data_IF_937249702479
#
_entry.id   IF_937249702479
#
_cell.length_a   1.000
_cell.length_b   1.000
_cell.length_c   1.000
_cell.angle_alpha   90.00
_cell.angle_beta   90.00
_cell.angle_gamma   90.00
#
_symmetry.space_group_name_H-M   'P 1'
#
loop_
_entity.id
_entity.type
_entity.pdbx_description
1 polymer ?
#
# COMPACT_ATOMS: atom_id res chain seq x y z
N UNK A 1 16.01 0.44 0.82
CA UNK A 1 14.03 0.22 0.32
C UNK A 1 13.62 -0.81 0.72
N UNK A 2 13.14 -1.26 1.08
CA UNK A 2 12.14 -2.56 1.70
C UNK A 2 13.10 -4.03 0.88
N UNK A 3 14.28 -4.00 1.41
CA UNK A 3 15.38 -5.20 0.88
C UNK A 3 14.89 -6.15 0.43
N UNK A 4 14.11 -6.24 -0.58
CA UNK A 4 14.12 -7.56 -1.64
C UNK A 4 14.97 -6.94 -3.00
N UNK A 5 15.28 -7.66 -3.76
CA UNK A 5 15.85 -7.01 -5.10
C UNK A 5 14.16 -7.40 -6.09
N UNK A 6 13.34 -7.80 -5.40
CA UNK A 6 12.04 -8.58 -6.10
C UNK A 6 10.98 -8.11 -6.27
N UNK A 7 11.25 -6.01 -6.04
CA UNK A 7 9.67 -5.20 -6.38
C UNK A 7 9.34 -5.99 -7.68
N UNK A 8 7.72 -6.31 -7.39
CA UNK A 8 7.26 -6.86 -8.70
C UNK A 8 7.13 -5.68 -9.55
N UNK A 9 7.58 -6.20 -11.06
CA UNK A 9 7.71 -5.70 -11.86
C UNK A 9 6.69 -6.28 -12.85
N UNK A 10 5.68 -7.21 -12.89
CA UNK A 10 4.70 -7.57 -13.34
C UNK A 10 3.57 -8.30 -12.49
N UNK A 11 2.07 -8.73 -13.27
CA UNK A 11 1.61 -8.94 -12.16
C UNK A 11 1.51 -10.72 -11.77
N UNK A 12 2.37 -11.65 -12.24
CA UNK A 12 2.73 -12.76 -11.91
C UNK A 12 3.85 -12.87 -10.34
N UNK A 13 5.03 -11.70 -10.95
CA UNK A 13 5.83 -11.50 -9.91
C UNK A 13 5.08 -11.02 -8.36
N UNK A 14 3.90 -9.97 -8.97
CA UNK A 14 3.40 -9.63 -7.73
C UNK A 14 2.44 -10.88 -7.11
N UNK A 15 1.68 -11.04 -7.68
CA UNK A 15 1.20 -12.63 -6.86
C UNK A 15 1.90 -13.68 -6.55
N UNK A 16 3.30 -13.75 -6.92
CA UNK A 16 4.05 -14.95 -6.45
C UNK A 16 4.74 -14.38 -4.79
N UNK A 17 4.92 -12.80 -5.10
CA UNK A 17 5.28 -12.25 -3.80
C UNK A 17 3.68 -12.05 -2.66
N UNK A 18 2.72 -12.05 -3.13
CA UNK A 18 1.52 -11.86 -2.31
C UNK A 18 1.75 -13.51 -1.33
N UNK A 19 1.90 -14.13 -2.28
CA UNK A 19 1.89 -15.61 -1.70
C UNK A 19 2.99 -15.99 -0.68
N UNK A 20 4.15 -15.56 -1.09
CA UNK A 20 5.36 -15.59 -0.07
C UNK A 20 4.80 -14.76 1.12
N UNK A 21 4.85 -13.46 1.17
CA UNK A 21 4.69 -12.29 2.15
C UNK A 21 3.23 -12.35 2.71
N UNK A 22 2.06 -12.85 2.17
CA UNK A 22 0.36 -12.78 3.02
C UNK A 22 -0.34 -14.06 2.52
N UNK A 23 0.89 -15.74 3.53
CA UNK A 23 -0.41 -16.13 3.42
C UNK A 23 -1.35 -16.22 3.71
N UNK A 24 -2.45 -17.18 3.14
CA UNK A 24 -3.76 -16.82 3.47
C UNK A 24 -4.91 -15.97 3.22
N UNK A 25 -4.19 -15.20 2.34
CA UNK A 25 -4.28 -13.54 1.99
C UNK A 25 -5.23 -13.65 0.18
N UNK A 26 -5.14 -15.13 -0.73
CA UNK A 26 -5.61 -15.20 -1.96
C UNK A 26 -6.50 -14.36 -2.43
N UNK A 27 -7.86 -14.43 -1.79
CA UNK A 27 -9.23 -14.31 -1.93
C UNK A 27 -9.13 -12.26 -2.49
N UNK A 28 -7.93 -11.71 -1.72
CA UNK A 28 -8.07 -10.41 -1.58
C UNK A 28 -6.92 -9.58 -2.09
N UNK A 29 -5.67 -10.55 -3.26
CA UNK A 29 -4.97 -10.26 -3.59
C UNK A 29 -4.94 -8.94 -5.11
N UNK A 30 -6.07 -9.56 -5.88
CA UNK A 30 -6.40 -8.61 -6.55
C UNK A 30 -7.02 -7.12 -6.16
N UNK A 31 -7.42 -7.15 -4.75
CA UNK A 31 -8.53 -6.20 -4.32
C UNK A 31 -7.27 -4.77 -4.02
N UNK A 32 -6.60 -5.54 -3.02
CA UNK A 32 -4.80 -5.12 -2.92
C UNK A 32 -4.24 -4.28 -4.03
N UNK A 33 -3.96 -4.80 -4.94
CA UNK A 33 -3.30 -4.48 -6.22
C UNK A 33 -4.38 -3.43 -7.12
N UNK A 34 -5.77 -3.86 -7.24
CA UNK A 34 -6.78 -2.58 -7.87
C UNK A 34 -6.47 -1.45 -6.59
N UNK A 35 -6.58 -1.51 -5.66
CA UNK A 35 -6.46 -0.17 -4.60
C UNK A 35 -5.30 0.19 -4.65
N UNK A 36 -3.73 -0.23 -4.97
CA UNK A 36 -2.77 0.58 -5.29
C UNK A 36 -2.13 1.18 -6.45
N UNK A 37 -2.87 0.34 -7.54
CA UNK A 37 -3.19 0.74 -9.16
C UNK A 37 -4.12 2.42 -9.18
N UNK A 38 -5.26 2.01 -8.41
CA UNK A 38 -6.09 3.62 -8.35
C UNK A 38 -5.14 4.47 -7.84
N UNK A 39 -4.90 3.83 -6.40
CA UNK A 39 -4.11 5.22 -5.54
C UNK A 39 -2.99 5.85 -6.52
N UNK A 40 -2.50 5.08 -7.30
CA UNK A 40 -1.14 5.58 -8.05
C UNK A 40 -1.87 6.64 -8.99
N UNK A 41 -3.14 6.05 -9.89
CA UNK A 41 -3.85 6.10 -10.81
C UNK A 41 -4.17 8.11 -10.51
N UNK A 42 -4.59 7.99 -9.31
CA UNK A 42 -5.36 9.26 -8.77
C UNK A 42 -4.49 10.69 -8.50
N UNK A 43 -3.12 10.09 -8.59
CA UNK A 43 -2.45 10.69 -8.01
C UNK A 43 -1.65 11.37 -8.90
N UNK A 44 -1.14 10.26 -9.97
CA UNK A 44 -0.73 10.89 -11.69
C UNK A 44 -1.36 12.03 -12.12
N UNK A 45 -3.12 11.70 -11.66
CA UNK A 45 -4.05 12.42 -12.72
C UNK A 45 -3.87 14.32 -11.74
N UNK A 46 -4.33 13.89 -10.34
CA UNK A 46 -4.09 15.06 -9.53
C UNK A 46 -2.87 15.55 -10.12
N UNK A 47 -1.95 15.28 -10.25
CA UNK A 47 -0.51 15.84 -10.49
C UNK A 47 -0.17 16.27 -12.20
N UNK A 48 -1.10 15.71 -12.73
CA UNK A 48 -0.96 16.15 -14.47
C UNK A 48 -2.31 17.06 -14.76
N UNK A 49 -3.09 17.52 -14.15
CA UNK A 49 -4.56 17.93 -14.16
C UNK A 49 -4.54 19.39 -13.20
N UNK A 50 -4.08 19.02 -11.93
CA UNK A 50 -4.42 20.10 -10.80
C UNK A 50 -3.12 20.60 -10.51
N UNK A 51 -1.95 19.83 -10.70
CA UNK A 51 -0.80 20.49 -11.14
C UNK A 51 -0.06 20.35 -9.47
N UNK A 52 -1.06 19.27 -8.71
CA UNK A 52 -0.48 19.07 -7.37
C UNK A 52 0.86 17.48 -7.33
N UNK A 53 1.73 18.22 -7.19
CA UNK A 53 2.71 17.29 -6.74
C UNK A 53 2.37 16.33 -5.31
N UNK A 54 3.23 14.62 -5.65
CA UNK A 54 3.22 14.19 -4.33
C UNK A 54 3.78 14.52 -3.72
N UNK A 55 3.93 14.60 -2.12
CA UNK A 55 4.42 15.07 -1.12
C UNK A 55 5.48 14.17 -0.66
N UNK A 56 4.99 12.78 -0.62
CA UNK A 56 5.47 11.77 0.09
C UNK A 56 4.83 10.39 -0.71
N UNK A 57 5.60 9.20 -0.62
CA UNK A 57 5.52 7.95 -1.50
C UNK A 57 4.59 7.57 -0.75
N UNK A 58 4.48 7.59 0.64
CA UNK A 58 3.44 6.55 1.64
C UNK A 58 2.22 7.43 1.51
N UNK A 59 1.83 8.46 0.91
CA UNK A 59 0.50 9.21 0.71
C UNK A 59 -0.25 8.30 -0.12
N UNK A 60 0.63 7.54 -1.35
CA UNK A 60 -0.09 6.38 -2.42
C UNK A 60 -0.56 5.47 -1.06
N UNK A 61 0.59 5.00 -0.33
CA UNK A 61 0.41 4.03 0.98
C UNK A 61 -0.95 3.76 1.17
N UNK A 62 -0.97 5.27 1.84
CA UNK A 62 -2.00 5.39 2.68
C UNK A 62 -3.65 5.43 2.17
N UNK A 63 -3.01 6.01 0.97
CA UNK A 63 -4.38 6.06 -0.11
C UNK A 63 -5.31 4.75 -0.41
N UNK A 64 -4.38 3.49 -0.48
CA UNK A 64 -4.06 2.42 -0.76
C UNK A 64 -5.03 1.56 0.40
N UNK A 65 -4.78 2.25 1.37
CA UNK A 65 -5.21 1.73 2.50
C UNK A 65 -6.45 2.12 3.05
N UNK A 66 -7.12 3.10 2.67
CA UNK A 66 -8.28 4.02 2.38
C UNK A 66 -9.03 3.20 1.54
N UNK A 67 -8.98 3.00 0.29
CA UNK A 67 -9.59 2.39 -0.80
C UNK A 67 -10.07 0.97 0.00
N UNK A 68 -9.12 0.21 0.46
CA UNK A 68 -9.09 -1.06 0.79
C UNK A 68 -9.88 -0.95 2.26
N UNK A 69 -10.10 -0.07 3.21
CA UNK A 69 -11.37 -0.10 4.16
C UNK A 69 -12.62 0.31 3.63
N UNK A 70 -12.89 1.19 2.52
CA UNK A 70 -13.89 1.64 1.65
C UNK A 70 -14.44 0.05 1.49
N UNK A 71 -13.75 -0.45 0.64
CA UNK A 71 -14.05 -1.83 -0.17
C UNK A 71 -14.32 -2.92 0.60
N UNK A 72 -13.66 -2.94 2.11
CA UNK A 72 -14.21 -3.72 2.98
C UNK A 72 -15.23 -3.52 3.15
N UNK A 73 -16.22 -2.55 3.28
CA UNK A 73 -17.90 -1.82 3.38
C UNK A 73 -18.80 -2.56 2.44
N UNK A 74 -18.43 -3.06 1.21
CA UNK A 74 -19.22 -3.62 0.03
C UNK A 74 -19.10 -4.48 0.41
N UNK A 75 -18.29 -5.93 1.19
CA UNK A 75 -18.29 -7.18 1.31
C UNK A 75 -19.22 -7.84 2.55
N UNK A 76 -19.21 -9.02 2.42
CA UNK A 76 -20.41 -9.89 3.63
C UNK A 76 -19.30 -10.00 4.73
N UNK A 77 -19.85 -10.27 5.56
CA UNK A 77 -19.41 -10.07 6.84
C UNK A 77 -17.56 -10.87 7.07
N UNK A 78 -17.46 -12.16 6.79
CA UNK A 78 -15.95 -12.45 6.70
C UNK A 78 -15.10 -12.01 5.69
N UNK A 79 -15.58 -11.57 4.34
CA UNK A 79 -14.55 -10.80 3.60
C UNK A 79 -14.68 -9.41 4.36
N UNK A 80 -15.64 -8.55 4.94
CA UNK A 80 -15.51 -7.83 5.01
C UNK A 80 -14.55 -7.35 6.44
N UNK A 81 -14.42 -8.58 7.36
CA UNK A 81 -13.29 -8.79 8.45
C UNK A 81 -12.21 -9.09 8.00
N UNK A 82 -11.49 -9.81 7.28
CA UNK A 82 -10.54 -10.03 6.50
C UNK A 82 -9.86 -8.82 5.87
N UNK A 83 -10.35 -8.04 4.88
CA UNK A 83 -10.12 -7.10 4.40
C UNK A 83 -9.85 -5.99 5.23
N UNK A 84 -10.63 -5.52 6.01
CA UNK A 84 -10.66 -4.36 7.07
C UNK A 84 -10.01 -4.69 7.68
N UNK A 85 -9.40 -6.25 8.57
CA UNK A 85 -7.90 -6.18 9.44
C UNK A 85 -6.87 -5.90 8.11
N UNK A 86 -6.76 -6.61 7.25
CA UNK A 86 -5.37 -6.56 6.51
C UNK A 86 -5.18 -5.01 6.04
N UNK A 87 -5.64 -4.35 5.91
CA UNK A 87 -6.02 -2.74 5.60
C UNK A 87 -5.68 -2.09 6.96
N UNK A 88 -6.37 -2.41 8.02
CA UNK A 88 -5.62 -1.85 9.35
C UNK A 88 -3.86 -2.51 9.41
N UNK A 89 -3.61 -3.60 9.09
CA UNK A 89 -2.34 -3.95 9.27
C UNK A 89 -1.12 -3.49 8.52
N UNK A 90 -1.45 -3.47 6.90
CA UNK A 90 -0.90 -2.39 5.94
C UNK A 90 -0.50 -1.07 6.99
N UNK A 91 -2.06 -0.31 6.78
CA UNK A 91 -1.72 1.27 7.55
C UNK A 91 -0.95 1.18 8.90
N UNK A 92 -0.99 0.28 9.35
CA UNK A 92 -0.10 0.50 10.85
C UNK A 92 1.75 -0.04 10.90
N UNK A 93 1.84 -1.04 9.61
CA UNK A 93 3.28 -1.03 8.90
C UNK A 93 3.94 -0.25 7.86
N UNK A 94 2.79 1.00 7.40
CA UNK A 94 3.56 1.68 6.72
C UNK A 94 3.77 3.24 7.73
N UNK A 95 3.28 3.13 9.00
CA UNK A 95 3.22 4.24 9.66
C UNK A 95 4.41 4.04 10.21
N UNK A 96 4.98 3.18 11.00
CA UNK A 96 6.12 2.29 11.14
C UNK A 96 7.56 2.84 10.38
N UNK A 97 6.81 2.29 9.31
CA UNK A 97 8.07 2.35 8.19
C UNK A 97 8.52 3.91 7.90
N UNK A 98 7.91 4.89 7.47
CA UNK A 98 7.46 5.95 7.68
C UNK A 98 8.50 7.09 8.63
N UNK A 99 8.07 6.33 10.35
CA UNK A 99 8.81 6.48 11.48
C UNK A 99 10.37 6.33 11.42
N UNK A 100 10.61 5.51 10.76
CA UNK A 100 11.76 4.93 11.00
C UNK A 100 12.79 5.70 9.68
N UNK A 101 11.67 5.47 9.09
CA UNK A 101 12.61 6.46 7.40
C UNK A 101 12.82 7.77 7.87
N UNK A 102 11.77 8.34 8.52
CA UNK A 102 12.05 9.76 9.32
C UNK A 102 13.57 9.99 10.31
N UNK A 103 13.48 8.72 11.22
CA UNK A 103 14.92 8.68 12.11
C UNK A 103 16.15 8.52 11.03
N UNK A 104 16.29 7.83 10.27
CA UNK A 104 17.14 7.58 9.33
C UNK A 104 17.93 8.83 8.31
N UNK A 105 17.14 9.29 8.35
CA UNK A 105 16.67 10.70 7.62
C UNK A 105 17.42 11.55 8.42
N UNK A 106 16.89 11.91 9.46
CA UNK A 106 17.43 13.23 10.79
C UNK A 106 18.71 12.44 11.45
N UNK A 107 19.37 11.26 11.28
CA UNK A 107 20.69 10.82 11.44
C UNK A 107 21.55 10.90 10.38
N UNK A 108 21.15 10.81 8.99
CA UNK A 108 22.19 10.76 8.08
C UNK A 108 22.33 12.58 7.54
N UNK A 109 21.64 13.37 8.29
CA UNK A 109 21.35 14.94 7.98
C UNK A 109 22.23 15.67 9.09
N UNK A 110 22.57 14.96 10.32
CA UNK A 110 23.06 15.56 11.36
C UNK A 110 24.20 15.34 11.92
N UNK A 111 24.96 14.01 11.42
CA UNK A 111 25.99 12.96 11.49
C UNK A 111 27.21 13.28 10.22
#
# INVERSE_FOLDING_TARGET
MLGTDLCPNNLCQFYSWCYAFLPHGERHFTMGLAAACWAIWNRRNQATFEFKKLSSPFEIVFTTCTHLSYWAGLLKDEGRAELEHGAALLKKNAKELMSLCTTAYMRSTLG
#
